data_IF_057453741987
#
_entry.id   IF_057453741987
#
_cell.length_a   1.000
_cell.length_b   1.000
_cell.length_c   1.000
_cell.angle_alpha   90.00
_cell.angle_beta   90.00
_cell.angle_gamma   90.00
#
_symmetry.space_group_name_H-M   'P 1'
#
loop_
_entity.id
_entity.type
_entity.pdbx_description
1 polymer ?
#
# COMPACT_ATOMS: atom_id res chain seq x y z
N UNK A 1 6.65 6.79 35.13
CA UNK A 1 7.37 7.35 34.10
C UNK A 1 6.43 6.89 33.26
N UNK A 2 5.83 8.13 31.99
CA UNK A 2 4.96 7.09 30.68
C UNK A 2 6.22 6.82 29.72
N UNK A 3 5.53 5.56 29.74
CA UNK A 3 6.35 4.60 29.29
C UNK A 3 6.11 5.30 27.62
N UNK A 4 7.04 5.94 27.16
CA UNK A 4 7.32 6.42 25.49
C UNK A 4 7.27 5.47 24.66
N UNK A 5 6.72 4.29 24.09
CA UNK A 5 7.22 3.10 23.33
C UNK A 5 6.90 3.64 22.00
N UNK A 6 8.27 3.56 21.79
CA UNK A 6 8.70 3.68 20.23
C UNK A 6 7.54 3.21 19.10
N UNK A 7 7.37 3.28 17.97
CA UNK A 7 6.37 2.53 17.05
C UNK A 7 6.95 1.78 15.91
N UNK A 8 6.96 0.58 15.83
CA UNK A 8 7.62 0.05 14.82
C UNK A 8 6.17 -0.17 13.58
N UNK A 9 6.97 0.92 12.44
CA UNK A 9 6.54 1.09 11.44
C UNK A 9 7.31 -0.23 9.91
N UNK A 10 6.43 -0.83 9.57
CA UNK A 10 6.43 -1.79 8.24
C UNK A 10 6.16 -1.50 7.18
N UNK A 11 6.74 -1.68 6.05
CA UNK A 11 6.68 -1.48 4.63
C UNK A 11 6.38 -2.23 3.88
N UNK A 12 5.47 -2.69 2.98
CA UNK A 12 5.16 -3.92 1.91
C UNK A 12 4.75 -3.57 1.22
N UNK A 13 5.56 -4.15 -0.50
CA UNK A 13 5.11 -3.90 -1.79
C UNK A 13 3.98 -4.75 -1.77
N UNK A 14 3.22 -4.18 -2.53
CA UNK A 14 1.84 -4.99 -3.14
C UNK A 14 2.14 -4.97 -4.85
N UNK A 15 1.78 -6.03 -5.54
CA UNK A 15 2.02 -6.75 -6.63
C UNK A 15 0.63 -6.53 -7.41
N UNK A 16 -0.32 -6.15 -7.92
CA UNK A 16 -1.83 -5.92 -8.26
C UNK A 16 -1.79 -6.39 -9.98
N UNK A 17 -1.81 -7.51 -9.79
CA UNK A 17 -1.85 -8.66 -11.07
C UNK A 17 -3.47 -8.43 -11.38
N UNK A 18 -3.88 -8.63 -13.28
CA UNK A 18 -4.80 -8.07 -13.52
C UNK A 18 -5.82 -6.80 -13.64
N UNK A 19 -4.79 -5.85 -13.42
CA UNK A 19 -5.35 -4.40 -13.47
C UNK A 19 -4.93 -3.54 -14.91
N UNK A 20 -5.93 -2.79 -15.29
CA UNK A 20 -5.88 -2.43 -16.48
C UNK A 20 -5.11 -1.30 -16.84
N UNK A 21 -5.33 -0.15 -15.58
CA UNK A 21 -5.40 1.14 -15.43
C UNK A 21 -5.14 1.38 -13.98
N UNK A 22 -3.59 1.83 -13.88
CA UNK A 22 -3.37 2.84 -12.77
C UNK A 22 -4.21 3.95 -12.05
N UNK A 23 -4.69 4.54 -13.13
CA UNK A 23 -5.64 5.54 -12.84
C UNK A 23 -6.77 5.15 -11.78
N UNK A 24 -6.97 4.04 -11.54
CA UNK A 24 -8.16 3.39 -10.46
C UNK A 24 -7.77 3.42 -9.32
N UNK A 25 -5.99 3.17 -8.99
CA UNK A 25 -5.56 3.34 -7.91
C UNK A 25 -5.50 4.69 -7.32
N UNK A 26 -5.02 5.55 -7.95
CA UNK A 26 -4.45 7.53 -8.59
C UNK A 26 -5.07 7.79 -7.53
N UNK A 27 -6.88 7.86 -8.31
CA UNK A 27 -7.71 8.83 -7.70
C UNK A 27 -8.09 8.09 -6.37
N UNK A 28 -7.55 9.24 -5.55
CA UNK A 28 -7.88 9.27 -4.06
C UNK A 28 -8.85 9.35 -3.07
N UNK A 29 -10.37 8.68 -3.84
CA UNK A 29 -11.55 8.09 -3.77
C UNK A 29 -11.60 6.83 -2.98
N UNK A 30 -11.03 6.00 -3.44
CA UNK A 30 -11.05 4.47 -3.38
C UNK A 30 -9.88 4.31 -1.47
N UNK A 31 -10.75 4.10 -0.51
CA UNK A 31 -10.13 3.56 0.49
C UNK A 31 -9.47 2.04 0.35
N UNK A 32 -8.14 2.06 0.84
CA UNK A 32 -7.83 0.61 0.10
C UNK A 32 -8.28 -0.38 1.46
N UNK A 33 -8.49 -0.98 1.71
CA UNK A 33 -8.89 -2.29 2.59
C UNK A 33 -8.27 -3.70 2.55
N UNK A 34 -7.44 -3.74 3.69
CA UNK A 34 -6.95 -5.04 3.65
C UNK A 34 -7.70 -5.93 5.15
N UNK A 35 -7.66 -7.19 4.88
CA UNK A 35 -8.46 -8.34 5.78
C UNK A 35 -7.74 -9.53 5.55
N UNK A 36 -6.58 -9.47 6.93
CA UNK A 36 -5.88 -10.20 7.21
C UNK A 36 -4.74 -10.98 6.89
N UNK A 37 -3.84 -9.88 6.86
CA UNK A 37 -2.73 -9.46 6.64
C UNK A 37 -1.76 -10.32 6.43
N UNK A 38 -1.66 -10.88 7.96
CA UNK A 38 -0.68 -12.13 8.40
C UNK A 38 -1.06 -13.44 8.34
N UNK A 39 -2.52 -13.42 7.11
CA UNK A 39 -2.56 -14.65 6.82
C UNK A 39 -1.62 -15.34 5.35
N UNK A 40 -1.78 -16.48 5.19
CA UNK A 40 -1.27 -17.35 4.11
C UNK A 40 -1.86 -16.44 2.57
N UNK A 41 -3.35 -15.80 2.71
CA UNK A 41 -4.03 -15.21 1.38
C UNK A 41 -4.87 -14.40 1.65
N UNK A 42 -3.74 -13.07 2.22
CA UNK A 42 -4.61 -11.80 2.55
C UNK A 42 -5.09 -11.33 1.42
N UNK A 43 -6.33 -10.71 1.81
CA UNK A 43 -7.30 -10.18 1.12
C UNK A 43 -7.28 -8.45 0.88
N UNK A 44 -7.81 -8.13 -0.13
CA UNK A 44 -7.15 -6.46 -0.51
C UNK A 44 -8.52 -6.34 -1.19
N UNK A 45 -8.99 -4.83 -0.60
CA UNK A 45 -9.65 -3.66 -1.47
C UNK A 45 -9.18 -2.96 -2.13
N UNK A 46 -9.74 -2.66 -3.72
CA UNK A 46 -9.19 -1.38 -3.88
C UNK A 46 -10.62 -0.81 -4.47
N UNK A 47 -11.13 0.33 -4.65
CA UNK A 47 -12.10 0.71 -4.81
C UNK A 47 -12.99 -0.56 -4.82
N UNK A 48 -13.55 -0.87 -6.31
CA UNK A 48 -14.79 -1.41 -6.70
C UNK A 48 -13.88 -3.19 -7.00
N UNK A 49 -12.66 -3.24 -6.96
CA UNK A 49 -11.77 -4.65 -7.12
C UNK A 49 -11.57 -5.36 -5.68
N UNK A 50 -11.44 -6.39 -5.98
CA UNK A 50 -10.92 -7.58 -4.72
C UNK A 50 -10.14 -8.59 -5.50
N UNK A 51 -8.59 -8.10 -4.51
CA UNK A 51 -7.65 -9.26 -4.64
C UNK A 51 -7.35 -10.38 -3.32
N UNK A 52 -7.17 -11.05 -3.60
CA UNK A 52 -6.74 -12.19 -3.03
C UNK A 52 -5.16 -12.49 -3.12
N UNK A 53 -4.46 -12.10 -2.25
CA UNK A 53 -2.81 -12.14 -2.63
C UNK A 53 -2.20 -13.50 -1.92
N UNK A 54 -0.71 -13.45 -1.62
CA UNK A 54 -0.19 -13.88 -0.92
C UNK A 54 0.79 -13.31 -0.73
N UNK A 55 1.74 -13.33 1.10
CA UNK A 55 2.65 -12.93 0.81
C UNK A 55 4.13 -13.29 0.65
N UNK A 56 5.05 -12.97 0.38
CA UNK A 56 6.46 -13.85 -0.15
C UNK A 56 7.07 -12.46 0.23
N UNK A 57 8.30 -13.42 0.31
CA UNK A 57 9.62 -13.00 0.74
C UNK A 57 10.30 -11.86 -0.36
N UNK A 58 10.59 -10.87 -0.25
CA UNK A 58 11.71 -10.42 -1.68
C UNK A 58 13.14 -10.82 -1.44
N UNK A 59 13.54 -11.40 -2.30
CA UNK A 59 15.36 -11.44 -2.51
C UNK A 59 15.36 -10.18 -2.73
N UNK A 60 16.42 -9.33 -1.63
CA UNK A 60 17.01 -7.76 -1.29
C UNK A 60 16.46 -7.17 -0.40
N UNK A 61 16.15 -5.89 -1.52
CA UNK A 61 15.83 -5.16 -0.66
C UNK A 61 15.12 -4.36 -1.94
N UNK A 62 13.70 -3.48 -1.40
CA UNK A 62 12.70 -2.77 -2.47
C UNK A 62 13.32 -1.35 -1.83
N UNK A 63 13.40 -0.63 -2.85
CA UNK A 63 13.84 0.70 -2.01
C UNK A 63 12.87 2.03 -3.19
N UNK A 64 11.63 2.30 -2.60
CA UNK A 64 10.73 3.20 -2.82
C UNK A 64 10.91 4.83 -3.01
N UNK A 65 11.28 5.49 -4.14
CA UNK A 65 11.27 7.23 -3.58
C UNK A 65 10.15 7.62 -4.24
N UNK A 66 9.96 9.12 -3.62
CA UNK A 66 8.52 9.59 -3.79
C UNK A 66 9.27 10.75 -5.18
N UNK A 67 8.71 11.22 -6.06
CA UNK A 67 8.97 11.90 -7.09
C UNK A 67 8.70 12.72 -6.75
N UNK A 68 9.38 14.08 -6.71
CA UNK A 68 9.53 15.40 -6.58
C UNK A 68 8.85 16.36 -7.57
N UNK A 69 7.47 16.98 -6.89
CA UNK A 69 6.83 17.98 -6.93
C UNK A 69 5.04 17.47 -7.24
N UNK A 70 4.93 16.01 -6.65
CA UNK A 70 3.62 15.32 -7.02
C UNK A 70 3.05 16.07 -5.23
N UNK A 71 3.36 16.68 -4.51
CA UNK A 71 3.21 17.38 -3.60
C UNK A 71 2.47 18.66 -3.49
N UNK A 72 2.36 19.67 -4.66
CA UNK A 72 2.19 20.91 -4.55
C UNK A 72 0.95 21.19 -5.29
N UNK A 73 -0.70 20.88 -4.79
CA UNK A 73 -1.32 21.68 -4.39
C UNK A 73 -1.60 22.58 -3.66
N UNK A 74 -0.25 23.43 -3.20
CA UNK A 74 -0.49 24.74 -2.27
C UNK A 74 -1.30 25.52 -3.57
N UNK A 75 -2.65 26.22 -2.79
CA UNK A 75 -3.06 27.17 -3.25
C UNK A 75 -2.51 28.14 -2.96
N UNK A 76 -1.88 28.53 -3.95
CA UNK A 76 -1.42 30.23 -3.77
C UNK A 76 -1.84 31.06 -5.10
#
# INVERSE_FOLDING_TARGET
MEDEREEEEQLVVAELSGMISSDLISSRQGACKIVDIDSEQPMMQVGRYLFAGECEDAIGTCAVFEEDGAGSNSAL
#
